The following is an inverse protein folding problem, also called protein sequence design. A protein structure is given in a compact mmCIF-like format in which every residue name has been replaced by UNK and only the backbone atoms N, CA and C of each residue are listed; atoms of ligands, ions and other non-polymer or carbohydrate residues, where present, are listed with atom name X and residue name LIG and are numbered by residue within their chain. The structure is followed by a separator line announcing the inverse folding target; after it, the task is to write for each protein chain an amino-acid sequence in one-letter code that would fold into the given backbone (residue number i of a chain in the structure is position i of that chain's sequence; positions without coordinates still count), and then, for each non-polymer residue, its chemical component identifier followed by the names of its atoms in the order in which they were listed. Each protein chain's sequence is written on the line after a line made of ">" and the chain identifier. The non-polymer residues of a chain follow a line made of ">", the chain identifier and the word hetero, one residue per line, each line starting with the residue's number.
data_IF_721195066032
#
_entry.id   IF_721195066032
#
_cell.length_a   1.000
_cell.length_b   1.000
_cell.length_c   1.000
_cell.angle_alpha   90.00
_cell.angle_beta   90.00
_cell.angle_gamma   90.00
#
_symmetry.space_group_name_H-M   'P 1'
#
loop_
_entity.id
_entity.type
_entity.pdbx_description
1 polymer ?
#
# COMPACT_ATOMS: atom_id res chain seq x y z
N UNK A 1 -14.52 10.85 9.87
CA UNK A 1 -14.59 9.82 10.46
C UNK A 1 -15.38 10.12 11.74
N UNK A 2 -15.38 10.51 12.68
CA UNK A 2 -16.25 10.65 14.03
C UNK A 2 -17.26 10.82 13.64
N UNK A 3 -17.80 11.60 12.69
CA UNK A 3 -18.75 12.15 12.14
C UNK A 3 -19.56 11.19 11.41
N UNK A 4 -18.93 10.14 10.60
CA UNK A 4 -19.55 9.51 9.53
C UNK A 4 -19.65 8.29 10.40
N UNK A 5 -19.21 7.89 11.44
CA UNK A 5 -19.86 7.08 12.74
C UNK A 5 -20.60 7.25 13.55
N UNK A 6 -20.80 8.68 13.66
CA UNK A 6 -21.99 9.36 14.73
C UNK A 6 -23.03 8.58 13.58
N UNK A 7 -23.14 9.56 12.09
CA UNK A 7 -24.22 8.99 11.40
C UNK A 7 -24.57 7.52 11.02
N UNK A 8 -23.46 6.50 11.20
CA UNK A 8 -23.89 5.26 11.22
C UNK A 8 -24.51 4.38 12.47
N UNK A 9 -24.49 5.30 13.42
CA UNK A 9 -25.04 4.54 14.59
C UNK A 9 -26.25 5.67 14.88
N UNK A 10 -27.04 6.15 13.97
CA UNK A 10 -28.37 7.12 14.07
C UNK A 10 -28.76 6.80 12.90
N UNK A 11 -28.26 6.01 12.04
CA UNK A 11 -29.63 5.85 10.96
C UNK A 11 -30.43 4.98 11.37
N UNK A 12 -30.16 3.43 11.56
CA UNK A 12 -31.31 2.81 11.97
C UNK A 12 -32.07 3.83 12.54
N UNK A 13 -31.97 4.37 14.00
CA UNK A 13 -32.99 5.40 14.44
C UNK A 13 -34.05 6.52 13.97
N UNK A 14 -32.70 6.88 13.08
CA UNK A 14 -33.64 7.73 11.83
C UNK A 14 -34.85 7.04 11.10
N UNK A 15 -34.12 6.07 10.25
CA UNK A 15 -35.45 5.00 9.87
C UNK A 15 -36.33 4.99 9.87
N UNK A 16 -36.39 4.29 11.55
CA UNK A 16 -37.49 3.38 12.55
C UNK A 16 -38.42 4.84 12.65
N UNK A 17 -37.79 6.14 12.74
CA UNK A 17 -38.94 7.22 13.24
C UNK A 17 -39.38 7.67 12.02
N UNK A 18 -38.87 7.59 10.86
CA UNK A 18 -39.51 8.02 9.36
C UNK A 18 -40.78 7.19 8.84
N UNK A 19 -40.48 5.56 9.37
CA UNK A 19 -41.09 4.53 8.98
C UNK A 19 -42.47 4.24 10.19
N UNK A 20 -42.17 4.93 11.37
CA UNK A 20 -43.26 5.17 11.94
C UNK A 20 -44.16 6.15 11.92
N UNK A 21 -43.68 7.44 11.58
CA UNK A 21 -44.72 8.42 10.95
C UNK A 21 -45.36 8.26 9.45
N UNK A 22 -44.35 7.52 8.95
CA UNK A 22 -44.92 7.58 7.21
C UNK A 22 -46.29 6.20 7.56
N UNK A 23 -46.18 5.34 8.95
CA UNK A 23 -47.13 4.36 9.16
C UNK A 23 -48.72 5.56 9.67
N UNK A 24 -48.32 6.67 10.39
CA UNK A 24 -48.98 7.19 11.04
C UNK A 24 -50.25 8.16 9.28
N UNK A 25 -49.29 8.59 9.02
CA UNK A 25 -50.25 9.22 8.16
C UNK A 25 -50.76 8.33 6.97
N UNK A 26 -50.36 7.13 7.26
CA UNK A 26 -51.26 5.86 6.31
C UNK A 26 -52.70 6.01 6.80
N UNK A 27 -52.65 5.76 8.43
CA UNK A 27 -53.51 5.01 8.79
C UNK A 27 -54.65 6.85 8.63
N UNK A 28 -54.31 7.88 8.73
CA UNK A 28 -54.87 8.87 8.97
C UNK A 28 -55.85 9.06 7.73
N UNK A 29 -54.87 8.86 6.45
CA UNK A 29 -55.36 9.00 5.52
C UNK A 29 -56.49 7.60 5.24
N UNK A 30 -56.46 6.47 5.47
CA UNK A 30 -57.71 6.07 5.60
C UNK A 30 -59.13 5.96 6.18
N UNK A 31 -58.95 6.93 7.26
CA UNK A 31 -59.60 7.48 8.14
C UNK A 31 -60.86 8.21 7.49
N UNK A 32 -60.22 9.73 6.90
CA UNK A 32 -59.98 10.65 6.56
C UNK A 32 -61.08 10.40 5.17
N UNK A 33 -61.15 9.70 4.46
CA UNK A 33 -61.87 9.86 2.55
C UNK A 33 -62.82 8.51 3.01
N UNK A 34 -63.74 8.58 2.94
CA UNK A 34 -64.89 7.06 2.70
C UNK A 34 -65.35 7.14 1.66
N UNK A 35 -65.10 8.70 0.69
CA UNK A 35 -66.34 8.86 -0.73
C UNK A 35 -65.28 9.00 -1.83
N UNK A 36 -64.65 8.35 -2.31
CA UNK A 36 -63.78 8.22 -3.43
C UNK A 36 -64.70 6.88 -4.26
N UNK A 37 -65.03 7.33 -5.49
CA UNK A 37 -65.20 6.85 -6.45
C UNK A 37 -64.91 5.21 -6.59
N UNK A 38 -65.48 4.38 -6.10
CA UNK A 38 -65.08 2.48 -6.46
C UNK A 38 -64.00 2.33 -7.68
N UNK A 39 -64.23 2.99 -9.14
CA UNK A 39 -63.88 2.90 -10.17
C UNK A 39 -62.03 3.30 -10.60
N UNK A 40 -61.52 3.55 -9.57
CA UNK A 40 -60.30 4.05 -9.63
C UNK A 40 -59.15 3.59 -8.11
N UNK A 41 -60.09 3.04 -7.53
CA UNK A 41 -59.44 2.47 -6.44
C UNK A 41 -59.28 0.61 -6.05
N UNK A 42 -58.11 0.52 -7.05
CA UNK A 42 -57.89 -1.18 -7.16
C UNK A 42 -57.00 -1.26 -5.82
N UNK A 43 -57.49 -1.63 -4.77
CA UNK A 43 -56.47 -2.15 -3.25
C UNK A 43 -55.61 -2.71 -3.81
N UNK A 44 -55.15 -3.33 -4.68
CA UNK A 44 -54.15 -3.79 -5.23
C UNK A 44 -52.86 -2.99 -5.92
N UNK A 45 -53.21 -1.48 -6.39
CA UNK A 45 -52.69 -0.32 -6.96
C UNK A 45 -51.87 0.64 -5.64
N UNK A 46 -53.38 0.68 -4.46
CA UNK A 46 -52.43 1.62 -3.64
C UNK A 46 -51.55 0.29 -2.58
N UNK A 47 -51.41 -1.20 -2.35
CA UNK A 47 -50.63 -1.84 -1.73
C UNK A 47 -49.30 -2.09 -2.64
N UNK A 48 -49.49 -1.83 -4.05
CA UNK A 48 -48.48 -2.17 -4.35
C UNK A 48 -47.29 -0.40 -4.62
N UNK A 49 -47.73 0.28 -4.69
CA UNK A 49 -47.75 1.87 -4.59
C UNK A 49 -46.87 1.35 -2.99
N UNK A 50 -47.43 0.89 -1.97
CA UNK A 50 -46.70 1.37 -0.47
C UNK A 50 -45.71 0.04 -0.67
N UNK A 51 -45.52 -0.99 -1.02
CA UNK A 51 -44.44 -1.93 -1.17
C UNK A 51 -43.43 -1.31 -1.70
N UNK A 52 -43.41 -0.64 -2.81
CA UNK A 52 -42.34 -0.04 -4.05
C UNK A 52 -41.93 1.43 -2.90
N UNK A 53 -42.80 1.94 -2.30
CA UNK A 53 -42.41 2.47 -1.13
C UNK A 53 -41.50 2.44 -0.04
N UNK A 54 -41.93 1.38 0.41
CA UNK A 54 -41.44 0.51 1.93
C UNK A 54 -39.96 -0.26 0.93
N UNK A 55 -39.90 -0.31 -0.25
CA UNK A 55 -38.66 -1.06 -1.05
C UNK A 55 -37.50 0.16 -1.38
N UNK A 56 -38.24 1.27 -1.26
CA UNK A 56 -37.17 2.58 -2.04
C UNK A 56 -36.75 3.16 -0.23
N UNK A 57 -37.49 2.84 0.74
CA UNK A 57 -36.76 3.25 1.80
C UNK A 57 -35.76 2.85 2.55
N UNK A 58 -36.08 0.97 2.51
CA UNK A 58 -34.94 0.37 2.49
C UNK A 58 -33.72 0.62 1.51
N UNK A 59 -33.54 0.83 0.15
CA UNK A 59 -32.37 0.55 -0.72
C UNK A 59 -31.99 2.44 -0.39
N UNK A 60 -32.50 2.93 0.13
CA UNK A 60 -31.84 4.50 0.33
C UNK A 60 -31.61 4.43 1.69
N UNK A 61 -31.28 3.88 2.70
CA UNK A 61 -31.31 3.89 3.93
C UNK A 61 -30.42 2.58 3.68
N UNK A 62 -29.95 1.81 2.88
CA UNK A 62 -29.30 1.08 2.78
C UNK A 62 -27.90 1.23 2.13
N UNK A 63 -28.27 2.06 1.34
CA UNK A 63 -27.45 3.10 0.06
C UNK A 63 -26.56 4.34 0.94
N UNK A 64 -26.98 4.75 2.15
CA UNK A 64 -26.31 5.60 3.05
C UNK A 64 -25.18 5.47 3.86
N UNK A 65 -26.07 3.70 4.22
CA UNK A 65 -25.38 3.13 5.47
C UNK A 65 -23.88 2.98 4.79
N UNK A 66 -24.17 2.07 3.69
CA UNK A 66 -22.87 1.48 2.61
C UNK A 66 -21.34 2.99 2.54
N UNK A 67 -22.26 3.66 1.95
CA UNK A 67 -21.42 5.10 1.49
C UNK A 67 -21.11 5.22 3.08
N UNK A 68 -21.66 5.43 4.03
CA UNK A 68 -20.75 6.10 5.17
C UNK A 68 -20.13 4.83 5.51
N UNK A 69 -19.86 3.33 5.64
CA UNK A 69 -18.86 2.64 5.84
C UNK A 69 -17.79 2.84 4.73
N UNK A 70 -17.99 3.08 3.67
CA UNK A 70 -17.23 3.06 2.58
C UNK A 70 -16.20 4.22 2.54
N UNK A 71 -16.96 5.07 2.97
CA UNK A 71 -15.96 6.49 3.19
C UNK A 71 -15.27 6.36 4.53
N UNK A 72 -15.85 5.75 5.38
CA UNK A 72 -14.89 5.22 6.96
C UNK A 72 -13.87 4.25 6.55
N UNK A 73 -14.16 3.37 5.63
CA UNK A 73 -12.74 2.69 5.41
C UNK A 73 -11.97 3.02 4.25
N UNK A 74 -12.14 4.22 3.41
CA UNK A 74 -10.97 4.91 2.46
C UNK A 74 -10.38 5.88 3.72
N UNK A 75 -11.18 6.65 4.10
CA UNK A 75 -10.61 7.70 4.98
C UNK A 75 -9.30 7.09 5.75
N UNK A 76 -10.06 6.03 6.63
CA UNK A 76 -8.43 5.20 7.32
C UNK A 76 -7.30 4.76 6.59
N UNK A 77 -7.71 3.98 4.99
CA UNK A 77 -6.71 3.57 3.98
C UNK A 77 -5.47 5.07 4.12
N UNK A 78 -6.75 6.10 3.85
CA UNK A 78 -5.84 7.82 3.62
C UNK A 78 -4.95 7.77 4.72
N UNK A 79 -5.56 7.97 6.28
CA UNK A 79 -5.11 7.83 7.57
C UNK A 79 -3.36 6.94 7.20
N UNK A 80 -3.56 6.09 7.37
CA UNK A 80 -2.19 5.15 7.39
C UNK A 80 -1.38 5.25 6.34
N UNK A 81 -1.74 5.67 5.11
CA UNK A 81 -1.09 6.19 4.11
C UNK A 81 0.28 7.16 4.62
N UNK A 82 -0.78 8.26 4.83
CA UNK A 82 -0.34 9.81 5.35
C UNK A 82 0.52 9.45 6.61
N UNK A 83 -0.19 9.09 7.81
CA UNK A 83 0.70 8.22 8.86
C UNK A 83 2.33 7.90 8.28
N UNK A 84 2.37 7.14 7.48
CA UNK A 84 3.92 6.41 7.00
C UNK A 84 4.27 7.24 5.99
N UNK A 85 3.82 7.46 4.98
CA UNK A 85 4.33 8.34 3.48
C UNK A 85 4.22 10.03 4.16
N UNK A 86 4.12 10.45 4.85
CA UNK A 86 4.02 11.78 5.05
C UNK A 86 4.24 12.47 6.24
N UNK A 87 3.84 11.86 7.73
CA UNK A 87 4.55 12.13 9.01
C UNK A 87 5.98 11.25 9.96
N UNK A 88 5.76 9.75 9.46
CA UNK A 88 7.27 9.43 9.40
C UNK A 88 7.88 8.83 8.16
N UNK A 89 7.89 10.29 7.09
CA UNK A 89 8.32 9.68 6.13
C UNK A 89 10.24 10.16 6.23
N UNK A 90 10.29 10.94 7.06
CA UNK A 90 11.99 11.15 7.34
C UNK A 90 12.93 9.94 8.23
N UNK A 91 11.84 9.65 9.42
CA UNK A 91 12.49 8.63 10.44
C UNK A 91 12.34 7.11 9.91
N UNK A 92 11.08 7.04 9.13
CA UNK A 92 11.02 5.63 9.15
C UNK A 92 11.43 5.40 7.43
N UNK A 93 10.82 5.81 6.11
CA UNK A 93 11.39 5.89 4.94
C UNK A 93 12.17 5.92 4.48
N UNK A 94 13.11 7.24 4.99
CA UNK A 94 14.37 7.56 4.54
C UNK A 94 15.37 7.06 5.17
N UNK A 95 15.42 7.03 6.41
CA UNK A 95 16.37 6.46 7.58
C UNK A 95 16.41 5.63 7.64
N UNK A 96 15.81 4.85 7.98
CA UNK A 96 15.65 2.58 7.96
C UNK A 96 16.65 2.44 7.27
N UNK A 97 17.82 2.06 7.64
CA UNK A 97 19.22 1.12 6.70
C UNK A 97 19.88 2.41 5.71
N UNK A 98 19.33 3.72 6.02
CA UNK A 98 20.44 4.01 5.53
C UNK A 98 21.78 4.69 5.80
N UNK A 99 22.64 3.78 4.76
CA UNK A 99 24.31 3.62 4.66
C UNK A 99 24.46 2.73 5.75
N UNK A 100 23.87 1.57 6.39
CA UNK A 100 23.55 -0.04 6.69
C UNK A 100 22.80 -0.01 7.57
N UNK A 101 22.42 -0.95 7.91
CA UNK A 101 21.30 -1.76 8.75
C UNK A 101 21.78 -1.34 10.56
N UNK A 102 22.71 -2.03 10.71
CA UNK A 102 23.38 -1.64 12.23
C UNK A 102 23.25 -0.28 12.73
N UNK A 103 23.68 0.84 11.86
CA UNK A 103 23.46 1.82 12.62
C UNK A 103 21.98 2.78 12.29
N UNK A 104 20.80 2.11 11.40
CA UNK A 104 19.85 3.06 10.96
C UNK A 104 18.90 2.07 11.44
N UNK A 105 18.62 1.34 12.61
CA UNK A 105 17.51 0.20 12.93
C UNK A 105 16.49 1.19 13.17
N UNK A 106 15.60 0.41 13.34
CA UNK A 106 13.71 0.26 13.22
C UNK A 106 13.68 1.11 14.29
N UNK A 107 14.46 0.64 15.68
CA UNK A 107 14.47 0.96 17.16
C UNK A 107 14.25 2.98 17.55
N UNK A 108 15.35 3.05 16.37
CA UNK A 108 14.96 4.48 16.79
C UNK A 108 13.54 5.50 16.22
N UNK A 109 12.99 4.90 15.42
CA UNK A 109 11.84 5.24 14.83
C UNK A 109 10.66 4.72 16.05
N UNK A 110 10.73 3.91 16.38
CA UNK A 110 9.16 3.96 17.61
C UNK A 110 8.73 4.73 18.71
N UNK A 111 9.90 5.70 19.04
CA UNK A 111 8.97 6.85 19.68
C UNK A 111 8.11 7.90 18.96
N UNK A 112 8.59 7.87 17.20
CA UNK A 112 7.82 8.67 16.40
C UNK A 112 6.42 7.84 16.26
N UNK A 113 6.80 6.61 16.03
CA UNK A 113 5.28 5.70 15.73
C UNK A 113 4.21 5.93 16.98
N UNK A 114 4.87 5.33 18.05
CA UNK A 114 4.26 5.54 19.35
C UNK A 114 3.38 7.12 19.44
N UNK A 115 4.13 8.18 19.58
CA UNK A 115 3.54 9.36 18.98
C UNK A 115 2.33 10.01 18.30
N UNK A 116 2.72 9.08 17.41
CA UNK A 116 1.56 9.26 16.18
C UNK A 116 0.56 8.32 16.20
N UNK A 117 0.63 7.09 16.91
CA UNK A 117 -0.19 6.02 17.40
C UNK A 117 -1.56 6.71 18.82
N UNK A 118 -0.76 6.72 19.46
CA UNK A 118 -1.49 7.93 20.92
C UNK A 118 -1.74 8.90 20.18
N UNK A 119 -1.93 10.05 19.49
CA UNK A 119 -2.06 10.88 18.42
C UNK A 119 -3.90 10.90 18.16
N UNK A 120 -3.48 9.75 16.97
CA UNK A 120 -4.81 9.46 16.12
C UNK A 120 -5.59 8.55 17.51
N UNK A 121 -5.34 7.26 17.96
CA UNK A 121 -6.24 6.67 18.85
C UNK A 121 -7.29 7.62 19.82
N UNK A 122 -5.80 8.52 20.38
CA UNK A 122 -7.06 9.92 21.46
C UNK A 122 -7.83 10.78 20.83
N UNK A 123 -8.13 10.54 19.16
CA UNK A 123 -8.62 11.69 18.71
C UNK A 123 -10.19 10.74 17.82
N UNK A 124 -10.21 9.05 17.97
CA UNK A 124 -10.69 8.28 17.24
C UNK A 124 -11.96 7.91 17.82
N UNK A 125 -13.36 7.35 17.53
CA UNK A 125 -14.25 7.26 18.49
C UNK A 125 -13.39 5.39 18.52
N UNK A 126 -13.90 4.63 20.00
CA UNK A 126 -12.98 3.52 20.14
C UNK A 126 -13.55 2.36 19.13
N UNK A 127 -15.04 2.40 18.57
CA UNK A 127 -15.34 1.68 17.40
C UNK A 127 -14.41 1.48 16.41
N UNK A 128 -13.88 2.74 15.87
CA UNK A 128 -12.96 2.46 14.50
C UNK A 128 -11.63 2.35 14.74
N UNK A 129 -11.14 2.63 16.08
CA UNK A 129 -9.46 2.00 16.58
C UNK A 129 -8.78 1.09 15.65
N UNK A 130 -9.35 -0.22 15.83
CA UNK A 130 -9.06 -0.98 15.48
C UNK A 130 -8.27 -1.18 13.84
N UNK A 131 -9.59 -0.35 13.00
CA UNK A 131 -9.61 -0.37 11.62
C UNK A 131 -8.70 0.52 10.96
N UNK A 132 -8.46 1.49 11.97
CA UNK A 132 -7.19 2.78 12.00
C UNK A 132 -6.08 2.37 11.87
N UNK A 133 -5.73 1.24 13.19
CA UNK A 133 -4.54 1.11 13.94
C UNK A 133 -3.80 -0.25 12.30
N UNK A 134 -4.91 -0.75 12.17
CA UNK A 134 -5.14 -2.02 11.20
C UNK A 134 -4.31 -1.12 9.77
N UNK A 135 -4.94 0.13 9.51
CA UNK A 135 -4.82 0.57 8.02
C UNK A 135 -3.17 1.43 8.30
N UNK A 136 -2.52 1.97 9.36
CA UNK A 136 -1.22 2.74 9.83
C UNK A 136 -0.29 1.29 9.54
N UNK A 137 -0.93 -0.02 10.38
CA UNK A 137 -0.17 -1.39 10.31
C UNK A 137 0.36 -1.53 9.03
N UNK A 138 -0.93 -1.76 8.09
CA UNK A 138 -0.66 -2.09 6.18
C UNK A 138 0.48 -1.27 6.15
N UNK A 139 0.28 -0.22 6.03
CA UNK A 139 0.88 1.10 5.53
C UNK A 139 2.07 1.01 5.94
N UNK A 140 2.27 0.56 7.29
CA UNK A 140 3.94 0.60 7.99
C UNK A 140 4.62 -0.64 7.62
N UNK A 141 4.06 -1.78 6.81
CA UNK A 141 4.60 -3.04 6.32
C UNK A 141 4.96 -2.63 4.26
N UNK A 142 3.63 -1.60 4.13
CA UNK A 142 4.37 -1.11 2.60
C UNK A 142 5.51 -0.47 2.84
N UNK A 143 5.42 0.36 3.85
CA UNK A 143 6.99 1.61 4.14
C UNK A 143 8.18 0.39 4.48
N UNK A 144 7.90 -0.34 4.95
CA UNK A 144 9.12 -1.38 5.10
C UNK A 144 9.30 -2.05 3.54
N UNK A 145 8.44 -2.71 3.24
CA UNK A 145 9.02 -3.44 1.93
C UNK A 145 9.33 -1.75 1.00
N UNK A 146 8.85 -1.06 0.98
CA UNK A 146 9.44 0.23 -0.06
C UNK A 146 11.28 0.26 0.56
N UNK A 147 11.37 0.55 1.61
CA UNK A 147 12.62 0.49 2.21
C UNK A 147 13.45 -0.30 1.20
N UNK A 148 13.21 -2.08 1.36
CA UNK A 148 13.55 -2.95 1.20
C UNK A 148 13.70 -3.61 -0.15
N UNK A 149 13.02 -2.21 -1.14
CA UNK A 149 13.11 -2.63 -2.42
C UNK A 149 12.88 -1.50 -3.34
N UNK A 150 12.94 -0.51 -3.05
CA UNK A 150 12.73 1.16 -3.36
C UNK A 150 13.63 2.09 -2.46
N UNK A 151 14.67 1.36 -1.68
CA UNK A 151 15.10 2.17 -0.47
C UNK A 151 16.42 3.13 -1.48
N UNK A 152 16.53 2.55 -2.59
CA UNK A 152 18.01 3.51 -3.15
C UNK A 152 18.87 3.41 -2.85
N UNK A 153 20.14 3.64 -3.41
CA UNK A 153 21.29 3.37 -3.47
C UNK A 153 21.97 3.29 -2.16
N UNK A 154 21.69 3.98 -1.24
CA UNK A 154 22.24 4.01 0.12
C UNK A 154 21.53 2.67 1.28
N UNK A 155 21.00 1.91 0.48
CA UNK A 155 19.93 0.69 0.97
C UNK A 155 20.41 -0.47 0.68
N UNK A 156 21.75 -1.11 0.57
CA UNK A 156 22.38 -2.43 0.04
C UNK A 156 22.48 -3.17 1.65
N UNK A 157 22.33 -4.53 1.08
CA UNK A 157 22.08 -5.24 2.30
C UNK A 157 22.76 -6.89 1.86
N UNK A 158 23.78 -7.04 3.14
CA UNK A 158 24.30 -8.40 2.69
C UNK A 158 23.84 -9.66 3.79
N UNK A 159 24.07 -10.55 3.18
CA UNK A 159 23.78 -11.96 4.25
C UNK A 159 23.38 -11.64 5.67
N UNK A 160 24.25 -10.79 6.40
CA UNK A 160 24.61 -10.89 7.59
C UNK A 160 23.45 -9.82 8.24
N UNK A 161 22.82 -8.83 7.60
CA UNK A 161 22.50 -7.12 7.83
C UNK A 161 20.42 -7.95 7.99
N UNK A 162 20.20 -9.76 7.18
CA UNK A 162 19.12 -10.02 7.34
C UNK A 162 18.39 -10.40 8.67
N UNK A 163 19.06 -10.87 9.62
CA UNK A 163 18.88 -11.07 11.31
C UNK A 163 18.40 -9.45 12.09
N UNK A 164 19.18 -8.93 11.70
CA UNK A 164 19.01 -7.24 12.28
C UNK A 164 17.71 -6.88 11.58
N UNK A 165 17.67 -7.49 9.93
CA UNK A 165 16.13 -6.53 9.64
C UNK A 165 15.05 -7.70 9.76
N UNK A 166 14.92 -9.33 10.21
CA UNK A 166 13.79 -10.03 10.74
C UNK A 166 13.59 -9.12 12.25
N UNK A 167 14.73 -9.11 13.34
CA UNK A 167 14.57 -8.81 14.93
C UNK A 167 13.70 -7.16 14.25
N UNK A 168 14.04 -6.25 13.32
CA UNK A 168 13.56 -5.20 13.12
C UNK A 168 11.71 -4.93 12.85
N UNK A 169 12.04 -5.99 11.72
CA UNK A 169 10.09 -6.59 11.13
C UNK A 169 9.62 -6.81 12.43
N UNK A 170 9.72 -7.71 13.31
CA UNK A 170 9.36 -8.33 14.54
C UNK A 170 8.90 -7.27 15.64
N UNK A 171 9.96 -6.14 15.71
CA UNK A 171 9.81 -4.91 16.69
C UNK A 171 8.50 -4.35 16.05
N UNK A 172 8.36 -4.24 14.67
CA UNK A 172 7.13 -3.51 14.03
C UNK A 172 5.84 -4.31 14.58
N UNK A 173 6.14 -5.49 14.51
CA UNK A 173 4.87 -6.86 14.88
C UNK A 173 4.41 -6.08 16.01
N UNK A 174 5.59 -6.17 17.01
CA UNK A 174 5.06 -6.30 18.58
C UNK A 174 4.56 -4.84 18.62
N UNK A 175 5.33 -4.10 18.04
CA UNK A 175 4.43 -2.28 18.53
C UNK A 175 2.66 -1.95 17.91
N UNK A 176 2.87 -2.89 17.22
CA UNK A 176 1.16 -3.05 16.63
C UNK A 176 0.46 -4.09 17.11
N UNK A 177 0.80 -5.18 17.94
CA UNK A 177 0.07 -5.66 19.16
C UNK A 177 0.06 -5.54 20.39
N UNK A 178 1.05 -4.61 20.67
CA UNK A 178 1.17 -3.59 21.76
C UNK A 178 0.48 -4.59 22.92
N UNK A 179 1.28 -5.73 23.59
CA UNK A 179 1.39 -6.45 24.58
C UNK A 179 -0.19 -7.17 24.83
N UNK A 180 -1.08 -7.38 23.57
CA UNK A 180 -2.20 -8.10 23.55
C UNK A 180 -2.97 -6.49 23.89
N UNK A 181 -2.79 -5.35 23.70
CA UNK A 181 -4.11 -4.32 23.83
C UNK A 181 -3.99 -3.58 22.35
N UNK A 182 -3.30 -3.90 21.48
CA UNK A 182 -3.15 -3.73 19.99
C UNK A 182 -4.45 -4.83 19.16
N UNK A 183 -3.40 -4.85 17.86
CA UNK A 183 -4.35 -5.80 17.16
C UNK A 183 -3.80 -7.13 17.23
N UNK A 184 -4.93 -8.09 16.78
CA UNK A 184 -4.63 -9.95 16.65
C UNK A 184 -3.32 -9.77 16.28
N UNK A 185 -2.87 -10.88 17.25
CA UNK A 185 -1.64 -11.21 16.81
C UNK A 185 -1.70 -11.93 15.48
N UNK A 186 -2.65 -13.14 15.29
CA UNK A 186 -2.86 -13.60 13.90
C UNK A 186 -3.35 -12.56 12.85
N UNK A 187 -3.41 -11.88 13.02
CA UNK A 187 -3.96 -10.39 12.11
C UNK A 187 -2.11 -9.97 11.50
N UNK A 188 -1.54 -9.90 12.62
CA UNK A 188 -0.58 -8.97 12.27
C UNK A 188 0.48 -9.85 11.44
N UNK A 189 0.41 -11.25 12.14
CA UNK A 189 1.30 -12.08 11.52
C UNK A 189 0.48 -12.23 9.65
N UNK A 190 -0.55 -12.60 9.42
CA UNK A 190 -1.03 -12.20 8.27
C UNK A 190 -0.87 -11.43 7.32
N UNK A 191 -0.70 -10.16 7.92
CA UNK A 191 -0.49 -9.23 6.82
C UNK A 191 1.37 -9.09 6.77
N UNK A 192 1.94 -9.27 7.69
CA UNK A 192 3.22 -9.24 7.56
C UNK A 192 4.02 -10.35 6.54
N UNK A 193 2.98 -11.15 5.99
CA UNK A 193 3.64 -12.10 5.25
C UNK A 193 4.04 -11.45 4.16
N UNK A 194 4.04 -10.44 3.16
CA UNK A 194 4.83 -10.49 2.67
C UNK A 194 6.03 -9.89 2.56
N UNK A 195 6.21 -9.03 3.60
CA UNK A 195 7.52 -8.68 4.35
C UNK A 195 8.29 -10.01 4.62
N UNK A 196 8.02 -10.78 5.48
CA UNK A 196 8.58 -11.72 5.73
C UNK A 196 9.38 -12.53 4.33
N UNK A 197 8.30 -12.71 3.49
CA UNK A 197 9.03 -13.38 1.96
C UNK A 197 9.89 -12.41 1.71
N UNK A 198 9.91 -10.71 1.14
CA UNK A 198 11.23 -10.34 1.16
C UNK A 198 12.12 -10.84 1.38
N UNK A 199 12.28 -10.56 3.03
CA UNK A 199 13.50 -10.99 3.60
C UNK A 199 13.92 -12.17 3.28
N UNK A 200 13.02 -13.17 3.28
CA UNK A 200 14.00 -14.39 2.68
C UNK A 200 14.09 -14.80 1.26
N UNK A 201 13.88 -13.96 0.53
CA UNK A 201 14.76 -13.56 -0.75
C UNK A 201 16.00 -13.22 -0.34
N UNK A 202 16.28 -12.24 0.51
CA UNK A 202 17.57 -11.55 0.95
C UNK A 202 18.05 -12.69 1.22
N UNK A 203 17.71 -13.46 2.50
CA UNK A 203 18.39 -15.03 2.63
C UNK A 203 18.86 -15.92 1.49
N UNK A 204 18.60 -15.43 -0.10
CA UNK A 204 19.28 -16.67 -0.69
C UNK A 204 20.53 -15.78 -1.56
N UNK A 205 21.13 -16.61 -1.74
CA UNK A 205 22.21 -16.19 -2.45
C UNK A 205 21.88 -15.63 -3.96
N UNK A 206 22.70 -14.58 -4.54
CA UNK A 206 22.47 -14.01 -5.60
C UNK A 206 22.09 -15.02 -6.96
N UNK A 207 22.29 -15.71 -6.82
CA UNK A 207 23.01 -17.19 -7.96
C UNK A 207 21.26 -17.34 -8.19
N UNK A 208 20.56 -18.00 -6.71
CA UNK A 208 19.62 -18.70 -6.60
C UNK A 208 18.68 -17.18 -6.65
N UNK A 209 18.63 -16.17 -6.74
CA UNK A 209 17.71 -14.85 -7.05
C UNK A 209 17.60 -15.29 -8.14
N UNK A 210 18.96 -15.06 -9.07
CA UNK A 210 18.88 -14.44 -10.60
C UNK A 210 18.32 -16.00 -11.44
N UNK A 211 18.66 -17.06 -10.81
CA UNK A 211 17.71 -18.54 -11.31
C UNK A 211 16.44 -18.27 -11.26
N UNK A 212 15.62 -18.03 -10.00
CA UNK A 212 14.27 -17.45 -10.05
C UNK A 212 13.76 -16.21 -10.70
N UNK A 213 14.69 -15.59 -11.00
CA UNK A 213 14.33 -14.11 -12.13
C UNK A 213 14.61 -14.76 -13.41
N UNK A 214 14.91 -15.53 -14.08
CA UNK A 214 14.79 -16.26 -15.51
C UNK A 214 13.89 -17.37 -15.25
N UNK A 215 13.97 -18.42 -14.19
CA UNK A 215 12.83 -18.81 -14.94
C UNK A 215 11.21 -18.29 -14.59
N UNK A 216 10.59 -17.30 -13.79
CA UNK A 216 9.62 -16.45 -13.94
C UNK A 216 9.68 -15.64 -15.17
N UNK A 217 10.53 -15.16 -15.59
CA UNK A 217 10.44 -14.70 -17.46
C UNK A 217 10.05 -15.42 -18.05
N UNK A 218 10.94 -16.70 -18.59
CA UNK A 218 10.31 -17.95 -19.09
C UNK A 218 8.84 -18.30 -19.05
N UNK A 219 8.19 -18.20 -17.95
CA UNK A 219 6.96 -18.49 -17.73
C UNK A 219 5.90 -16.86 -18.32
N UNK A 220 6.67 -16.03 -18.73
CA UNK A 220 6.02 -14.93 -18.77
C UNK A 220 5.74 -13.94 -20.30
N UNK A 221 5.40 -15.32 -21.12
CA UNK A 221 5.76 -15.14 -22.78
C UNK A 221 4.10 -15.25 -23.11
N UNK A 222 2.90 -15.13 -22.23
CA UNK A 222 1.38 -15.09 -22.14
C UNK A 222 1.19 -13.87 -21.29
N UNK A 223 0.55 -12.87 -21.92
CA UNK A 223 -0.34 -11.89 -21.41
C UNK A 223 0.34 -10.97 -20.17
N UNK A 224 0.52 -9.53 -21.61
CA UNK A 224 0.91 -8.30 -21.17
C UNK A 224 -0.54 -7.99 -20.04
N UNK A 225 -1.16 -8.45 -19.43
CA UNK A 225 -2.10 -7.60 -18.21
C UNK A 225 -1.30 -6.78 -17.54
N UNK A 226 -1.89 -5.46 -17.46
CA UNK A 226 -1.74 -4.68 -16.86
C UNK A 226 -1.72 -4.41 -15.32
N UNK A 227 -0.21 -4.40 -14.68
CA UNK A 227 -0.27 -4.55 -13.02
C UNK A 227 -0.74 -3.41 -12.39
N UNK A 228 -2.26 -3.49 -11.83
CA UNK A 228 -2.46 -2.28 -11.12
C UNK A 228 -1.67 -2.24 -10.00
N UNK A 229 -0.95 -0.94 -10.56
CA UNK A 229 -0.11 -0.32 -8.96
C UNK A 229 -0.78 -1.09 -7.53
N UNK A 230 -0.46 -1.88 -7.14
CA UNK A 230 -1.05 -2.12 -5.60
C UNK A 230 -0.49 -3.69 -5.16
N UNK A 231 -0.13 -4.76 -6.21
CA UNK A 231 -0.35 -6.05 -6.17
C UNK A 231 1.65 -6.77 -6.46
N UNK A 232 2.56 -6.47 -5.13
CA UNK A 232 3.38 -6.92 -5.50
C UNK A 232 3.32 -9.04 -5.65
N UNK A 233 3.85 -9.42 -6.04
CA UNK A 233 3.83 -10.80 -5.92
C UNK A 233 5.59 -11.04 -5.55
N UNK A 234 5.86 -12.32 -4.61
CA UNK A 234 7.16 -13.28 -4.22
C UNK A 234 7.96 -13.09 -5.78
N UNK A 235 7.31 -14.15 -6.97
CA UNK A 235 8.14 -14.32 -7.93
C UNK A 235 7.67 -13.40 -8.66
N UNK A 236 7.05 -12.25 -9.16
CA UNK A 236 7.30 -11.29 -9.90
C UNK A 236 8.48 -10.94 -10.26
N UNK A 237 8.81 -10.75 -11.44
CA UNK A 237 10.59 -10.52 -11.69
C UNK A 237 10.90 -9.18 -11.60
N UNK A 238 9.65 -8.05 -11.23
CA UNK A 238 10.06 -6.72 -10.93
C UNK A 238 10.47 -7.12 -9.20
N UNK A 239 9.78 -8.06 -8.28
CA UNK A 239 10.60 -8.08 -6.59
C UNK A 239 11.54 -8.14 -7.26
N UNK A 240 12.35 -9.54 -7.82
CA UNK A 240 13.67 -10.08 -7.69
C UNK A 240 14.45 -9.32 -8.49
N UNK A 241 14.31 -8.77 -9.32
CA UNK A 241 14.98 -7.46 -9.90
C UNK A 241 15.30 -6.52 -8.83
N UNK A 242 14.61 -5.80 -8.31
CA UNK A 242 14.53 -4.83 -7.33
C UNK A 242 15.54 -5.59 -5.80
N UNK A 243 14.89 -6.89 -5.86
CA UNK A 243 15.96 -7.42 -4.45
C UNK A 243 17.26 -7.67 -4.98
N UNK A 244 17.66 -7.59 -6.48
CA UNK A 244 18.77 -8.27 -6.56
C UNK A 244 19.76 -6.78 -7.00
N UNK A 245 19.04 -5.91 -7.28
CA UNK A 245 19.46 -4.17 -7.02
C UNK A 245 19.99 -4.17 -5.91
N UNK A 246 19.16 -4.11 -4.25
CA UNK A 246 19.64 -4.28 -3.24
C UNK A 246 20.80 -5.18 -2.21
N UNK A 247 21.39 -6.03 -3.10
CA UNK A 247 21.78 -7.22 -2.16
C UNK A 247 23.04 -6.86 -2.67
N UNK A 248 24.29 -6.68 -1.99
CA UNK A 248 25.44 -6.41 -1.81
C UNK A 248 26.41 -7.50 -2.45
N UNK A 249 26.14 -8.77 -3.21
CA UNK A 249 26.83 -9.52 -3.53
C UNK A 249 27.06 -9.60 -4.90
N UNK A 250 28.51 -9.32 -4.95
CA UNK A 250 29.25 -9.05 -6.61
C UNK A 250 28.53 -9.63 -7.83
N UNK A 251 28.05 -10.86 -7.92
CA UNK A 251 27.54 -11.94 -8.61
C UNK A 251 25.83 -10.68 -9.14
N UNK A 252 24.82 -10.56 -7.89
CA UNK A 252 24.48 -9.83 -8.08
C UNK A 252 24.63 -8.61 -9.08
N UNK A 253 25.67 -7.65 -8.64
CA UNK A 253 26.09 -6.45 -9.41
C UNK A 253 26.21 -6.70 -10.93
N UNK A 254 26.85 -7.73 -11.14
CA UNK A 254 27.91 -8.46 -12.30
C UNK A 254 26.25 -9.01 -13.26
N UNK A 255 25.41 -9.55 -12.76
CA UNK A 255 24.70 -9.65 -13.64
C UNK A 255 23.59 -8.79 -14.09
N UNK A 256 23.32 -7.69 -13.06
CA UNK A 256 22.36 -6.09 -13.08
C UNK A 256 23.22 -5.96 -14.50
N UNK A 257 24.24 -5.47 -14.11
CA UNK A 257 25.44 -4.45 -14.91
C UNK A 257 25.70 -5.29 -16.64
N UNK A 258 25.68 -6.74 -16.55
CA UNK A 258 25.68 -7.07 -18.22
C UNK A 258 24.23 -7.27 -18.78
N UNK A 259 23.23 -7.34 -17.81
CA UNK A 259 21.55 -8.03 -18.67
C UNK A 259 21.04 -6.50 -18.80
N UNK A 260 20.71 -5.72 -17.29
CA UNK A 260 20.17 -4.47 -17.55
C UNK A 260 20.60 -3.08 -17.45
N UNK A 261 22.21 -2.81 -17.55
CA UNK A 261 22.61 -2.06 -17.63
C UNK A 261 22.49 -1.15 -16.53
N UNK A 262 22.57 -1.32 -14.97
CA UNK A 262 22.27 -1.04 -14.27
C UNK A 262 23.65 -0.66 -13.44
N UNK A 263 23.82 0.25 -12.37
CA UNK A 263 24.99 0.96 -11.62
C UNK A 263 25.10 -0.70 -10.86
N UNK A 264 26.04 -0.71 -10.21
CA UNK A 264 26.50 -1.73 -8.92
C UNK A 264 25.89 -1.05 -7.89
N UNK A 265 25.49 -2.43 -7.09
CA UNK A 265 24.82 -2.01 -5.70
C UNK A 265 25.17 -1.73 -4.64
N UNK A 266 27.01 -2.04 -4.77
CA UNK A 266 28.22 -1.95 -3.78
C UNK A 266 28.67 -0.45 -4.06
N UNK A 267 28.58 0.16 -5.26
CA UNK A 267 29.53 1.39 -5.86
C UNK A 267 28.78 2.84 -4.79
N UNK A 268 27.86 2.63 -4.17
CA UNK A 268 27.21 3.69 -3.09
C UNK A 268 28.45 3.66 -2.26
N UNK A 269 29.05 2.96 -1.42
CA UNK A 269 30.10 2.92 -0.44
C UNK A 269 31.07 3.44 -0.39
N UNK A 270 32.11 3.68 -2.01
CA UNK A 270 32.82 4.16 -2.21
C UNK A 270 32.66 5.38 -2.87
N UNK A 271 32.19 6.24 -2.69
CA UNK A 271 31.36 7.72 -3.57
C UNK A 271 31.86 8.42 -1.69
N UNK A 272 31.75 8.25 -1.07
CA UNK A 272 31.73 9.08 0.52
C UNK A 272 33.55 9.16 0.58
N UNK A 273 34.70 8.18 -0.05
CA UNK A 273 35.71 7.98 0.71
C UNK A 273 36.65 7.91 -1.13
N UNK A 274 37.20 9.12 -1.58
CA UNK A 274 37.99 8.95 -2.19
C UNK A 274 37.43 9.09 -3.80
N UNK A 275 37.45 9.96 -4.34
CA UNK A 275 38.59 10.76 -5.47
C UNK A 275 37.75 11.75 -6.06
N UNK A 276 38.14 13.24 -5.46
CA UNK A 276 37.96 14.35 -6.04
C UNK A 276 38.75 14.98 -7.09
N UNK A 277 38.31 13.64 -8.34
CA UNK A 277 39.62 13.92 -9.40
C UNK A 277 38.95 13.50 -10.63
N UNK A 278 37.80 13.64 -11.04
CA UNK A 278 37.23 13.29 -12.32
C UNK A 278 35.68 13.96 -12.20
N UNK A 279 36.53 16.02 -12.84
CA UNK A 279 35.40 16.74 -13.09
C UNK A 279 34.62 15.96 -14.53
N UNK A 280 32.97 15.54 -14.16
CA UNK A 280 32.24 15.58 -15.05
C UNK A 280 31.29 16.61 -14.95
N UNK A 281 31.01 17.38 -16.60
CA UNK A 281 30.68 18.54 -16.77
C UNK A 281 29.20 18.26 -16.35
N UNK A 282 28.40 17.14 -16.06
CA UNK A 282 27.43 16.44 -15.97
C UNK A 282 26.68 16.82 -14.29
N UNK A 283 27.35 16.92 -13.53
CA UNK A 283 26.97 17.05 -12.02
C UNK A 283 26.78 18.11 -11.58
N UNK A 284 27.40 19.39 -12.48
CA UNK A 284 27.52 20.74 -11.82
C UNK A 284 26.18 21.34 -12.93
N UNK A 285 25.48 20.99 -13.79
CA UNK A 285 24.56 20.73 -14.73
C UNK A 285 23.40 20.63 -13.57
N UNK A 286 23.31 19.36 -12.74
CA UNK A 286 22.22 19.18 -11.99
C UNK A 286 22.10 19.79 -10.48
N UNK A 287 22.56 20.40 -10.00
CA UNK A 287 22.74 20.65 -8.70
C UNK A 287 22.25 22.36 -9.09
N UNK A 288 23.09 23.15 -10.43
CA UNK A 288 22.07 24.33 -11.03
C UNK A 288 20.43 24.12 -11.31
N UNK A 289 20.01 23.16 -11.77
CA UNK A 289 18.65 23.06 -11.91
C UNK A 289 17.64 22.63 -10.99
N UNK A 290 18.17 22.55 -9.54
CA UNK A 290 17.13 22.25 -8.60
C UNK A 290 16.62 23.59 -8.14
N UNK A 291 16.98 24.55 -8.52
CA UNK A 291 16.61 25.99 -8.13
C UNK A 291 15.72 26.18 -9.09
N UNK A 292 14.91 25.62 -9.83
CA UNK A 292 13.88 26.36 -10.77
C UNK A 292 12.86 25.32 -11.35
N UNK A 293 11.84 24.94 -10.23
CA UNK A 293 10.85 23.88 -10.42
C UNK A 293 9.96 25.04 -11.53
N UNK A 294 9.32 24.92 -12.46
CA UNK A 294 8.50 25.86 -13.05
C UNK A 294 7.26 24.56 -13.56
N UNK A 295 6.85 23.83 -13.48
CA UNK A 295 5.89 22.65 -14.43
C UNK A 295 5.62 23.06 -16.31
N UNK A 296 5.79 22.46 -17.02
CA UNK A 296 5.69 22.18 -18.10
C UNK A 296 4.75 20.66 -18.25
N UNK A 297 3.71 20.43 -18.92
CA UNK A 297 3.14 19.40 -18.74
C UNK A 297 4.07 19.47 -20.53
N UNK A 298 4.67 17.56 -20.36
CA UNK A 298 4.47 16.75 -21.78
C UNK A 298 5.24 15.59 -21.47
N UNK A 299 4.22 14.38 -20.89
CA UNK A 299 4.59 13.53 -20.32
C UNK A 299 5.33 12.52 -21.35
N UNK A 300 6.14 11.46 -21.34
CA UNK A 300 5.99 9.84 -21.85
C UNK A 300 7.20 10.12 -23.06
N UNK A 301 8.61 9.36 -22.80
CA UNK A 301 8.83 8.32 -23.51
C UNK A 301 9.85 7.04 -22.78
N UNK A 302 10.49 7.41 -21.42
CA UNK A 302 10.73 6.95 -20.81
C UNK A 302 11.13 5.04 -20.62
N UNK A 303 9.70 4.66 -20.46
CA UNK A 303 9.63 3.54 -19.84
C UNK A 303 9.26 2.34 -21.39
N UNK A 304 9.55 2.93 -22.56
CA UNK A 304 9.41 1.92 -23.38
C UNK A 304 10.73 1.06 -23.74
N UNK A 305 11.97 1.84 -23.22
CA UNK A 305 13.39 1.20 -23.25
C UNK A 305 13.96 0.01 -22.91
N UNK A 306 13.12 0.07 -21.25
CA UNK A 306 13.58 -0.66 -20.60
C UNK A 306 12.77 -2.24 -21.48
N UNK A 307 11.36 -1.87 -21.53
CA UNK A 307 10.16 -3.46 -22.07
C UNK A 307 11.64 -4.14 -23.26
N UNK A 308 12.17 -2.99 -24.16
CA UNK A 308 12.79 -3.25 -25.40
C UNK A 308 14.05 -3.97 -24.85
N UNK A 309 14.67 -3.65 -24.09
CA UNK A 309 16.19 -4.41 -23.46
C UNK A 309 16.03 -5.87 -22.90
N UNK A 310 14.87 -6.40 -22.05
CA UNK A 310 14.51 -7.26 -21.16
C UNK A 310 13.97 -8.56 -22.07
N UNK A 311 13.52 -7.80 -23.72
CA UNK A 311 13.19 -9.03 -24.79
C UNK A 311 14.45 -9.44 -25.93
N UNK A 312 15.45 -8.28 -26.14
CA UNK A 312 16.75 -8.55 -26.75
C UNK A 312 17.24 -9.49 -26.26
N UNK A 313 17.24 -9.47 -24.58
CA UNK A 313 18.29 -10.03 -23.44
C UNK A 313 18.37 -11.58 -23.68
N UNK A 314 16.67 -12.14 -24.11
CA UNK A 314 16.68 -13.23 -24.00
C UNK A 314 16.39 -13.85 -25.07
N UNK A 315 16.58 -13.09 -26.19
CA UNK A 315 16.84 -13.87 -27.66
C UNK A 315 18.56 -14.31 -27.62
N UNK A 316 19.29 -13.70 -27.14
CA UNK A 316 20.75 -14.05 -26.99
C UNK A 316 21.28 -15.14 -27.07
N UNK A 317 20.14 -16.43 -26.24
CA UNK A 317 20.77 -17.52 -26.02
C UNK A 317 20.14 -18.64 -26.41
N UNK A 318 19.40 -17.95 -27.61
CA UNK A 318 19.18 -19.37 -28.48
C UNK A 318 20.23 -19.77 -29.81
N UNK A 319 21.15 -19.44 -29.86
CA UNK A 319 22.29 -19.38 -31.18
C UNK A 319 23.58 -19.45 -30.40
N UNK A 320 23.86 -20.47 -29.48
CA UNK A 320 25.57 -21.55 -29.25
C UNK A 320 25.11 -22.73 -28.65
N UNK A 321 25.29 -23.92 -29.95
CA UNK A 321 25.41 -24.70 -29.59
C UNK A 321 24.41 -26.38 -30.50
N UNK A 322 25.23 -26.26 -31.68
CA UNK A 322 25.43 -27.71 -32.17
C UNK A 322 25.83 -28.73 -31.24
#
# INVERSE_FOLDING_TARGET
>A
MNTLQYMQKKISTLEDGIRESWSAVRLLKDQTCPDVDPRWTSNGILEMCSESVDELFVATFDCIRDSAADAIRKTCELVGARVVFWDLREPFIFNLYHGGVEGARLETTLPQFDRVLNNVCALIDDTLRDIVVKSIFKASLEGYAWVLLDGGPSCAFSDFDVVMMEDDLNILKDLFVAEGEGLPRSLVEEEARFAHQILSLFSLRAESVIQLLMTSSEHSSIGLEAHKYGHRHLGDAHTLIRVLCHKKEREASKFLKLHYHLPASSVYDEAATEDASVKSPLMADLIKRSASFRWSDKGSSSFRSFKKKIQEATSDFRHVGW
#
